data_IF_692747315946
#
_entry.id   IF_692747315946
#
_cell.length_a   1.000
_cell.length_b   1.000
_cell.length_c   1.000
_cell.angle_alpha   90.00
_cell.angle_beta   90.00
_cell.angle_gamma   90.00
#
_symmetry.space_group_name_H-M   'P 1'
#
loop_
_entity.id
_entity.type
_entity.pdbx_description
1 polymer ?
#
# COMPACT_ATOMS: atom_id res chain seq x y z
N UNK A 1 12.86 9.89 11.61
CA UNK A 1 11.70 10.59 10.79
C UNK A 1 10.60 9.93 10.36
N UNK A 2 10.83 8.84 9.09
CA UNK A 2 9.39 8.08 8.86
C UNK A 2 9.01 7.43 9.62
N UNK A 3 9.34 7.10 10.90
CA UNK A 3 8.57 6.33 12.21
C UNK A 3 7.75 7.02 12.85
N UNK A 4 7.91 8.35 12.76
CA UNK A 4 6.46 9.14 13.38
C UNK A 4 5.62 9.50 12.50
N UNK A 5 5.71 9.61 10.94
CA UNK A 5 4.67 10.04 10.01
C UNK A 5 4.09 8.73 10.44
N UNK A 6 4.74 7.18 10.56
CA UNK A 6 3.81 6.36 9.96
C UNK A 6 3.16 6.09 11.39
N UNK A 7 3.44 6.20 12.63
CA UNK A 7 2.81 6.01 13.41
C UNK A 7 1.68 7.13 13.81
N UNK A 8 1.12 8.23 12.79
CA UNK A 8 0.27 8.81 12.26
C UNK A 8 -0.57 8.40 11.26
N UNK A 9 -0.41 7.33 10.62
CA UNK A 9 -0.97 6.56 9.70
C UNK A 9 -1.97 5.74 10.52
N UNK A 10 -2.89 5.24 9.90
CA UNK A 10 -3.93 4.52 10.26
C UNK A 10 -3.95 3.29 10.37
N UNK A 11 -2.44 2.55 9.71
CA UNK A 11 -2.74 1.23 10.61
C UNK A 11 -1.44 1.47 11.72
N UNK A 12 -0.94 2.35 11.98
CA UNK A 12 -0.09 2.84 12.93
C UNK A 12 1.18 2.12 12.84
N UNK A 13 1.87 1.00 12.36
CA UNK A 13 2.54 0.12 12.00
C UNK A 13 3.31 -0.05 10.61
N UNK A 14 4.51 -0.47 11.04
CA UNK A 14 5.35 -0.91 9.97
C UNK A 14 5.09 -1.83 9.23
N UNK A 15 4.92 -1.73 7.53
CA UNK A 15 4.33 -2.85 6.67
C UNK A 15 5.58 -4.21 7.47
N UNK A 16 6.02 -5.02 6.78
CA UNK A 16 6.32 -6.40 7.39
C UNK A 16 7.80 -6.73 6.77
N UNK A 17 8.17 -6.36 5.62
CA UNK A 17 9.52 -5.79 4.68
C UNK A 17 9.27 -4.76 3.83
N UNK A 18 9.37 -3.69 4.04
CA UNK A 18 10.05 -2.89 3.52
C UNK A 18 11.10 -2.50 2.95
N UNK A 19 11.01 -2.08 1.38
CA UNK A 19 11.90 -1.88 0.29
C UNK A 19 12.29 -0.44 0.04
N UNK A 20 11.84 0.21 0.20
CA UNK A 20 11.88 1.59 -0.20
C UNK A 20 10.85 2.25 0.48
N UNK A 21 11.38 3.61 1.42
CA UNK A 21 11.13 5.30 1.77
C UNK A 21 11.22 5.88 0.86
N UNK A 22 9.84 6.91 0.98
CA UNK A 22 10.55 7.99 0.17
C UNK A 22 9.41 9.00 0.91
N UNK A 23 10.03 10.83 0.83
CA UNK A 23 9.36 11.29 1.66
C UNK A 23 9.25 12.48 0.84
N UNK A 24 7.67 13.42 1.28
CA UNK A 24 7.89 14.89 0.87
C UNK A 24 8.95 15.62 1.78
N UNK A 25 9.25 16.71 1.02
CA UNK A 25 10.23 17.41 2.56
C UNK A 25 9.98 18.92 1.79
N UNK A 26 9.53 19.80 3.10
CA UNK A 26 9.57 21.09 2.36
C UNK A 26 10.25 21.40 3.69
N UNK A 27 11.46 22.57 3.74
CA UNK A 27 12.33 22.94 4.45
C UNK A 27 13.12 22.08 5.79
N UNK A 28 13.29 20.62 5.17
CA UNK A 28 13.84 19.43 6.19
C UNK A 28 12.88 19.00 7.02
N UNK A 29 11.36 19.76 6.82
CA UNK A 29 10.27 19.27 7.50
C UNK A 29 9.91 18.37 6.48
N UNK A 30 9.52 17.01 7.42
CA UNK A 30 8.61 15.53 6.30
C UNK A 30 7.32 15.56 7.00
N UNK A 31 6.66 15.80 5.26
CA UNK A 31 4.96 16.59 5.37
C UNK A 31 4.49 15.02 4.53
N UNK A 32 4.99 14.04 4.09
CA UNK A 32 4.61 13.35 3.67
C UNK A 32 5.77 11.95 3.79
N UNK A 33 5.06 10.40 3.86
CA UNK A 33 5.90 9.12 3.53
C UNK A 33 5.35 8.88 2.99
N UNK A 34 5.79 7.69 1.50
CA UNK A 34 5.51 6.82 0.62
C UNK A 34 6.19 5.44 1.18
N UNK A 35 5.66 4.18 1.50
CA UNK A 35 6.32 3.26 1.72
C UNK A 35 6.25 1.80 0.86
N UNK A 36 7.02 1.11 0.49
CA UNK A 36 6.79 0.24 -0.79
C UNK A 36 7.45 -0.74 0.05
N UNK A 37 6.79 -1.92 0.16
CA UNK A 37 7.34 -3.03 1.10
C UNK A 37 7.15 -4.39 0.10
N UNK A 38 7.46 -5.63 0.27
CA UNK A 38 7.09 -7.07 -0.17
C UNK A 38 5.79 -7.43 0.15
N UNK A 39 4.74 -7.45 -1.00
CA UNK A 39 3.34 -7.83 -0.78
C UNK A 39 3.54 -9.62 -0.49
N UNK A 40 1.93 -10.13 0.30
CA UNK A 40 2.27 -11.03 0.89
C UNK A 40 2.60 -12.23 -0.50
N UNK A 41 3.10 -13.56 -0.32
CA UNK A 41 3.28 -14.66 -1.19
C UNK A 41 2.40 -15.13 -2.15
N UNK A 42 0.69 -14.87 -2.01
CA UNK A 42 0.18 -15.08 -2.60
C UNK A 42 -0.60 -14.18 -3.82
N UNK A 43 -0.03 -12.75 -3.30
CA UNK A 43 -0.06 -11.39 -4.05
C UNK A 43 0.81 -11.24 -5.26
N UNK A 44 1.93 -12.05 -4.51
CA UNK A 44 3.11 -11.81 -5.22
C UNK A 44 3.51 -13.04 -6.75
N UNK A 45 2.91 -14.15 -6.07
CA UNK A 45 2.79 -15.28 -7.61
C UNK A 45 1.77 -14.72 -8.14
N UNK A 46 0.51 -14.19 -7.74
CA UNK A 46 -0.65 -13.96 -8.76
C UNK A 46 -0.34 -13.11 -10.23
N UNK A 47 0.78 -12.07 -10.37
CA UNK A 47 0.71 -11.33 -11.89
C UNK A 47 1.89 -11.88 -12.65
N UNK A 48 2.86 -12.98 -12.45
CA UNK A 48 3.96 -13.43 -12.87
C UNK A 48 5.00 -12.14 -12.75
N UNK A 49 4.90 -11.45 -12.17
CA UNK A 49 6.64 -10.78 -12.11
C UNK A 49 6.95 -10.03 -10.58
N UNK A 50 7.89 -9.77 -10.44
CA UNK A 50 8.31 -9.12 -9.30
C UNK A 50 7.29 -7.82 -9.31
N UNK A 51 6.69 -8.03 -7.84
CA UNK A 51 5.85 -6.96 -7.29
C UNK A 51 5.77 -6.48 -6.22
N UNK A 52 5.74 -5.19 -6.06
CA UNK A 52 6.18 -4.41 -4.59
C UNK A 52 4.60 -3.67 -4.06
N UNK A 53 4.37 -3.85 -3.50
CA UNK A 53 3.32 -3.31 -2.92
C UNK A 53 3.41 -2.12 -2.09
N UNK A 54 2.82 -0.88 -2.38
CA UNK A 54 2.72 0.67 -1.71
C UNK A 54 1.89 0.11 -0.66
N UNK A 55 2.42 -0.10 0.69
CA UNK A 55 1.74 -0.71 1.99
C UNK A 55 1.25 0.96 2.66
N UNK A 56 1.84 2.05 2.38
CA UNK A 56 1.95 3.07 3.30
C UNK A 56 1.89 4.16 3.00
N UNK A 57 1.06 5.06 3.05
CA UNK A 57 1.00 6.64 2.53
C UNK A 57 0.48 7.54 3.55
N UNK A 58 0.76 8.61 3.86
CA UNK A 58 0.97 9.52 4.83
C UNK A 58 1.03 10.71 4.56
N UNK A 59 0.58 11.81 4.23
CA UNK A 59 0.60 13.20 4.33
C UNK A 59 0.04 13.89 5.42
N UNK A 60 0.92 15.17 5.63
CA UNK A 60 0.20 16.08 6.71
C UNK A 60 -0.72 16.57 6.17
N UNK A 61 -2.05 16.84 7.54
CA UNK A 61 -3.17 17.54 6.72
C UNK A 61 -2.68 19.25 6.17
N UNK A 62 -1.68 20.01 6.87
CA UNK A 62 -1.43 21.24 6.34
C UNK A 62 -1.06 21.15 5.10
N UNK A 63 -0.58 20.22 4.19
CA UNK A 63 -0.29 19.70 2.63
C UNK A 63 -1.86 20.06 1.82
N UNK A 64 -1.72 20.68 0.88
CA UNK A 64 -2.90 21.07 0.04
C UNK A 64 -3.67 19.27 -0.27
N UNK A 65 -4.65 19.33 -1.16
CA UNK A 65 -5.12 18.13 -1.04
C UNK A 65 -4.63 17.25 -2.53
N UNK A 66 -3.93 17.89 -3.27
CA UNK A 66 -3.21 17.00 -4.41
C UNK A 66 -2.02 16.38 -3.63
N UNK A 67 -1.59 16.58 -2.68
CA UNK A 67 -0.17 16.04 -2.00
C UNK A 67 -0.23 14.56 -2.38
N UNK A 68 -1.18 13.93 -2.30
CA UNK A 68 -1.03 12.46 -2.25
C UNK A 68 -0.52 11.79 -3.72
N UNK A 69 -1.77 12.05 -4.46
CA UNK A 69 -1.37 12.22 -5.98
C UNK A 69 0.08 11.94 -6.35
N UNK A 70 0.25 13.50 -6.26
CA UNK A 70 1.70 14.07 -6.38
C UNK A 70 2.76 12.84 -6.30
N UNK A 71 2.52 12.72 -4.97
CA UNK A 71 3.50 11.94 -3.89
C UNK A 71 3.38 10.60 -4.64
N UNK A 72 2.90 9.82 -4.64
CA UNK A 72 2.03 8.64 -5.55
C UNK A 72 3.04 8.78 -6.65
N UNK A 73 2.50 9.74 -7.69
CA UNK A 73 3.29 9.87 -8.71
C UNK A 73 4.59 9.65 -8.90
N UNK A 74 5.19 10.73 -7.82
CA UNK A 74 6.80 10.70 -7.97
C UNK A 74 7.59 9.66 -7.87
N UNK A 75 6.57 8.71 -6.62
CA UNK A 75 7.10 7.71 -6.34
C UNK A 75 7.13 6.55 -7.08
N UNK A 76 6.14 6.39 -8.10
CA UNK A 76 6.55 5.63 -9.50
C UNK A 76 7.59 6.01 -9.89
N UNK A 77 7.50 6.98 -10.32
CA UNK A 77 8.75 7.22 -11.29
C UNK A 77 9.74 7.19 -10.71
N UNK A 78 10.08 7.45 -9.88
CA UNK A 78 11.56 6.64 -8.83
C UNK A 78 11.43 5.13 -9.08
N UNK A 79 10.62 4.67 -8.85
CA UNK A 79 10.48 3.34 -8.65
C UNK A 79 10.77 2.17 -9.87
N UNK A 80 9.89 3.14 -11.20
CA UNK A 80 10.68 3.14 -12.83
C UNK A 80 11.82 2.99 -13.21
N UNK A 81 12.50 4.02 -12.53
CA UNK A 81 13.53 4.75 -13.00
C UNK A 81 14.85 4.14 -12.45
N UNK A 82 14.47 3.37 -10.69
CA UNK A 82 16.02 2.83 -9.75
C UNK A 82 15.43 1.61 -9.79
N UNK A 83 14.37 1.03 -9.93
CA UNK A 83 14.54 -0.34 -9.00
C UNK A 83 13.60 -0.80 -10.84
N UNK A 84 13.97 -1.21 -11.74
CA UNK A 84 13.68 -1.58 -13.44
C UNK A 84 12.96 -2.90 -13.39
N UNK A 85 13.62 -3.77 -12.22
CA UNK A 85 13.15 -5.23 -12.10
C UNK A 85 11.81 -5.51 -11.29
N UNK A 86 11.24 -4.40 -11.24
CA UNK A 86 9.58 -4.50 -10.64
C UNK A 86 8.94 -4.17 -12.10
N UNK A 87 7.97 -4.88 -11.97
CA UNK A 87 7.17 -5.36 -13.22
C UNK A 87 5.55 -4.33 -12.30
N UNK A 88 5.40 -4.73 -10.88
CA UNK A 88 3.63 -4.15 -10.90
C UNK A 88 3.44 -3.71 -9.44
N UNK A 89 3.09 -2.29 -9.37
CA UNK A 89 2.70 -1.97 -8.01
C UNK A 89 1.41 -2.04 -8.04
N UNK A 90 1.32 -3.18 -6.19
CA UNK A 90 -0.46 -2.97 -5.77
C UNK A 90 -0.39 -2.17 -4.38
N UNK A 91 -1.50 -2.03 -4.44
CA UNK A 91 -2.23 -1.40 -3.11
C UNK A 91 -3.40 -1.30 -3.03
N UNK A 92 -3.99 -1.72 -1.54
CA UNK A 92 -5.29 -1.83 -0.87
C UNK A 92 -5.73 -0.61 -0.54
N UNK A 93 -7.07 0.07 -0.99
CA UNK A 93 -7.90 0.55 -0.11
C UNK A 93 -9.35 0.16 0.71
N UNK A 94 -9.00 0.22 2.23
CA UNK A 94 -9.63 -0.17 2.84
C UNK A 94 -11.05 0.19 2.77
N UNK A 95 -12.03 -0.11 3.10
CA UNK A 95 -13.17 0.87 2.65
C UNK A 95 -14.05 1.06 4.05
N UNK A 96 -13.69 -0.06 5.87
CA UNK A 96 -13.95 0.11 6.84
C UNK A 96 -12.86 1.47 7.27
N UNK A 97 -12.15 1.48 6.93
CA UNK A 97 -11.13 2.97 7.11
C UNK A 97 -11.87 4.53 6.39
N UNK A 98 -13.11 3.95 5.71
CA UNK A 98 -13.19 5.22 4.88
C UNK A 98 -12.26 5.84 3.48
N UNK A 99 -11.72 4.81 3.27
CA UNK A 99 -10.77 4.46 2.05
C UNK A 99 -11.51 3.83 0.71
N UNK A 100 -12.35 4.80 -0.21
CA UNK A 100 -12.37 3.90 -1.26
C UNK A 100 -11.51 3.81 -2.70
N UNK A 101 -10.69 4.42 -2.69
CA UNK A 101 -9.40 4.03 -3.27
C UNK A 101 -9.41 5.24 -4.59
N UNK A 102 -9.89 6.12 -4.16
CA UNK A 102 -10.26 8.07 -4.94
C UNK A 102 -8.64 8.31 -5.23
N UNK A 103 -7.70 8.09 -4.50
CA UNK A 103 -6.14 8.53 -4.81
C UNK A 103 -5.70 7.86 -5.65
N UNK A 104 -5.78 6.40 -5.83
CA UNK A 104 -5.06 5.51 -6.82
C UNK A 104 -5.87 5.60 -7.70
N UNK A 105 -7.44 5.77 -7.88
CA UNK A 105 -8.66 6.14 -9.48
C UNK A 105 -7.83 7.76 -10.16
N UNK A 106 -7.38 8.25 -9.06
CA UNK A 106 -6.91 9.24 -9.79
C UNK A 106 -5.57 9.43 -9.90
N UNK A 107 -4.89 8.70 -9.65
CA UNK A 107 -3.37 8.53 -10.15
C UNK A 107 -3.55 7.35 -11.11
N UNK A 108 -4.18 7.43 -11.39
CA UNK A 108 -4.02 6.15 -13.10
C UNK A 108 -3.96 4.52 -12.98
N UNK A 109 -4.21 4.19 -11.53
CA UNK A 109 -4.21 2.93 -10.92
C UNK A 109 -5.66 1.96 -11.52
N UNK A 110 -5.23 0.87 -11.95
CA UNK A 110 -6.47 -0.24 -12.48
C UNK A 110 -6.97 -0.70 -11.73
N UNK A 111 -8.57 -0.91 -11.05
CA UNK A 111 -8.94 -1.68 -9.85
C UNK A 111 -8.78 -3.56 -10.88
N UNK A 112 -8.83 -3.97 -9.84
CA UNK A 112 -8.07 -5.56 -9.48
C UNK A 112 -8.76 -5.69 -8.59
N UNK A 113 -9.99 -5.97 -8.53
CA UNK A 113 -11.14 -6.89 -7.56
C UNK A 113 -10.87 -6.24 -6.31
N UNK A 114 -11.28 -7.44 -5.38
CA UNK A 114 -11.37 -7.43 -3.67
C UNK A 114 -10.04 -8.33 -3.08
N UNK A 115 -9.45 -8.45 -2.06
CA UNK A 115 -8.69 -9.34 -0.95
C UNK A 115 -10.31 -10.34 -0.30
N UNK A 116 -10.26 -11.34 -0.41
CA UNK A 116 -10.68 -12.29 0.41
C UNK A 116 -12.74 -12.41 0.06
N UNK A 117 -12.40 -12.49 -0.92
CA UNK A 117 -14.15 -12.80 -1.66
C UNK A 117 -14.08 -14.20 -1.35
N UNK A 118 -15.54 -13.97 -0.54
CA UNK A 118 -16.11 -15.91 -0.26
C UNK A 118 -15.49 -16.27 1.15
N UNK A 119 -14.58 -15.19 1.89
CA UNK A 119 -13.87 -15.92 3.38
C UNK A 119 -14.42 -14.86 4.50
N UNK A 120 -15.30 -15.57 5.29
CA UNK A 120 -15.94 -14.82 6.59
C UNK A 120 -15.09 -14.46 7.02
N UNK A 121 -13.97 -14.75 7.64
CA UNK A 121 -13.16 -14.41 8.32
C UNK A 121 -11.58 -14.61 8.40
N UNK A 122 -10.93 -13.65 8.98
CA UNK A 122 -9.53 -13.78 8.78
C UNK A 122 -8.32 -14.77 9.22
N UNK A 123 -7.50 -14.76 8.22
CA UNK A 123 -7.08 -16.55 8.58
C UNK A 123 -6.07 -15.76 9.99
N UNK A 124 -6.08 -16.67 11.17
CA UNK A 124 -4.75 -16.04 11.85
C UNK A 124 -3.90 -17.06 11.79
N UNK A 125 -3.03 -16.39 11.02
CA UNK A 125 -1.26 -16.38 10.81
C UNK A 125 -0.55 -17.24 12.29
N UNK A 126 -0.95 -17.13 13.36
CA UNK A 126 -0.57 -17.71 14.54
C UNK A 126 -1.42 -17.81 15.27
N UNK A 127 -1.92 -19.36 15.83
CA UNK A 127 -2.83 -19.85 17.02
C UNK A 127 -1.97 -20.97 17.24
N UNK A 128 -1.35 -20.54 19.05
CA UNK A 128 -0.38 -22.03 19.38
C UNK A 128 -1.97 -22.29 19.94
N UNK A 129 -2.00 -23.70 19.77
CA UNK A 129 -3.07 -24.60 20.56
C UNK A 129 -4.31 -24.34 21.07
N UNK A 130 -5.03 -24.49 20.23
CA UNK A 130 -6.62 -25.27 20.82
C UNK A 130 -7.25 -23.70 21.01
N UNK A 131 -6.59 -22.89 21.24
CA UNK A 131 -7.42 -21.44 21.82
C UNK A 131 -8.16 -21.17 21.07
N UNK A 132 -9.96 -21.14 20.72
CA UNK A 132 -10.88 -20.11 20.49
C UNK A 132 -10.26 -18.97 19.48
N UNK A 133 -10.46 -19.10 18.46
CA UNK A 133 -10.01 -17.08 17.85
C UNK A 133 -11.15 -17.10 17.61
N UNK A 134 -11.03 -15.53 18.66
CA UNK A 134 -12.17 -14.23 18.46
C UNK A 134 -12.13 -14.35 16.45
N UNK A 135 -13.08 -14.38 16.63
CA UNK A 135 -13.87 -14.66 15.00
C UNK A 135 -13.89 -12.97 14.74
N UNK A 136 -12.56 -12.54 14.03
CA UNK A 136 -12.54 -11.08 14.08
C UNK A 136 -13.26 -11.10 12.49
N UNK A 137 -14.42 -10.51 12.17
CA UNK A 137 -14.65 -10.18 10.60
C UNK A 137 -13.91 -9.95 9.85
N UNK A 138 -13.34 -10.67 8.93
CA UNK A 138 -12.46 -9.80 7.34
C UNK A 138 -13.52 -8.58 6.89
N UNK A 139 -12.42 -7.61 6.65
CA UNK A 139 -13.05 -6.60 5.94
C UNK A 139 -12.40 -7.07 4.25
N UNK A 140 -12.93 -7.28 3.48
CA UNK A 140 -12.54 -7.10 1.84
C UNK A 140 -12.03 -6.03 1.71
N UNK A 141 -10.47 -5.89 1.29
CA UNK A 141 -10.51 -4.80 0.69
C UNK A 141 -10.21 -4.42 -0.89
N UNK A 142 -10.49 -2.99 -1.37
CA UNK A 142 -10.39 -2.93 -2.82
C UNK A 142 -8.93 -2.71 -3.13
N UNK A 143 -8.42 -4.14 -4.26
CA UNK A 143 -7.21 -3.66 -5.45
C UNK A 143 -6.94 -3.41 -5.75
N UNK A 144 -6.05 -2.24 -6.26
CA UNK A 144 -5.56 -1.68 -7.03
C UNK A 144 -3.92 -1.61 -7.41
N UNK A 145 -3.88 -1.67 -8.90
CA UNK A 145 -2.64 -2.09 -9.42
C UNK A 145 -2.00 -1.11 -10.61
N UNK A 146 -0.80 -0.73 -9.98
CA UNK A 146 -0.07 0.04 -11.22
C UNK A 146 1.03 -0.75 -12.08
N UNK A 147 0.85 -0.93 -13.59
CA UNK A 147 1.94 -1.70 -14.19
C UNK A 147 3.10 -0.64 -14.71
N UNK A 148 4.47 -1.29 -14.04
CA UNK A 148 5.27 -0.25 -14.02
C UNK A 148 6.43 -0.67 -15.64
N UNK A 149 6.30 -1.70 -16.21
CA UNK A 149 6.55 -2.22 -17.52
C UNK A 149 5.83 -1.62 -18.31
N UNK A 150 6.80 -0.54 -19.17
CA UNK A 150 6.20 0.60 -19.53
C UNK A 150 5.70 -0.02 -21.08
N UNK A 151 3.98 0.31 -21.57
CA UNK A 151 3.76 -0.06 -22.68
C UNK A 151 4.89 -0.10 -23.71
N UNK A 152 5.67 -1.40 -24.15
CA UNK A 152 6.44 -0.87 -25.05
C UNK A 152 5.91 -0.74 -26.13
#
# INVERSE_FOLDING_TARGET
>A
MASRAIAKHYLGKWPGVTVLTLGLLRNWEVLGVCVFALPPRETAKRYGCTVWELARLWIDDAVPTNAETFLIGRSIRYVRQHHKSVGLIVSYADPSAGHSGTIYKASNWKPDGRTDEGRKFARSSHIPDGTQVNKVPRVSKFRFVYPLEGAA
#
